data_IF_711620661772
#
_entry.id   IF_711620661772
#
_cell.length_a   1.000
_cell.length_b   1.000
_cell.length_c   1.000
_cell.angle_alpha   90.00
_cell.angle_beta   90.00
_cell.angle_gamma   90.00
#
_symmetry.space_group_name_H-M   'P 1'
#
loop_
_entity.id
_entity.type
_entity.pdbx_description
1 polymer ?
#
# COMPACT_ATOMS: atom_id res chain seq x y z
N UNK A 1 0.69 -2.65 1.14
CA UNK A 1 0.48 -2.45 2.06
C UNK A 1 -0.55 -3.68 2.35
N UNK A 2 -0.71 -4.84 3.23
CA UNK A 2 -1.93 -5.58 3.46
C UNK A 2 -2.94 -5.10 4.05
N UNK A 3 -3.82 -5.28 3.86
CA UNK A 3 -5.28 -4.92 4.57
C UNK A 3 -6.11 -5.84 4.89
N UNK A 4 -6.03 -6.35 6.54
CA UNK A 4 -6.94 -7.56 6.60
C UNK A 4 -8.41 -7.13 6.00
N UNK A 5 -8.68 -8.72 5.19
CA UNK A 5 -10.11 -8.73 4.69
C UNK A 5 -11.76 -8.87 5.65
N UNK A 6 -11.44 -8.83 7.26
CA UNK A 6 -12.70 -9.00 7.82
C UNK A 6 -12.76 -7.80 8.64
N UNK A 7 -11.58 -6.70 8.39
CA UNK A 7 -11.98 -5.22 8.60
C UNK A 7 -13.06 -4.10 7.27
N UNK A 8 -12.93 -4.87 5.86
CA UNK A 8 -13.74 -4.90 5.08
C UNK A 8 -15.00 -5.50 5.20
N UNK A 9 -15.04 -7.11 5.46
CA UNK A 9 -16.03 -7.84 5.27
C UNK A 9 -15.96 -8.25 6.68
N UNK A 10 -17.08 -7.84 7.52
CA UNK A 10 -16.52 -8.86 8.93
C UNK A 10 -17.34 -9.89 9.25
N UNK A 11 -18.32 -10.04 8.10
CA UNK A 11 -19.12 -11.00 7.69
C UNK A 11 -18.28 -12.45 7.50
N UNK A 12 -17.29 -12.12 7.01
CA UNK A 12 -16.40 -13.29 6.63
C UNK A 12 -15.09 -13.38 7.63
N UNK A 13 -14.82 -13.61 8.51
CA UNK A 13 -14.03 -13.55 9.66
C UNK A 13 -12.25 -14.42 9.26
N UNK A 14 -11.41 -13.47 9.09
CA UNK A 14 -9.67 -13.96 8.16
C UNK A 14 -9.02 -13.53 8.42
N UNK A 15 -7.63 -14.35 8.34
CA UNK A 15 -6.54 -13.67 8.67
C UNK A 15 -5.69 -13.31 7.40
N UNK A 16 -7.02 -13.74 6.45
CA UNK A 16 -5.98 -13.42 4.64
C UNK A 16 -6.28 -11.66 4.86
N UNK A 17 -5.80 -11.29 3.61
CA UNK A 17 -5.36 -9.62 3.21
C UNK A 17 -5.75 -9.41 1.92
N UNK A 18 -6.01 -8.17 1.45
CA UNK A 18 -6.21 -7.52 -0.10
C UNK A 18 -4.89 -6.62 0.25
N UNK A 19 -4.76 -6.63 -0.71
CA UNK A 19 -3.09 -5.21 -0.83
C UNK A 19 -3.07 -4.32 -1.81
N UNK A 20 -2.82 -2.94 -0.74
CA UNK A 20 -2.66 -1.76 -1.64
C UNK A 20 -1.13 -1.77 -2.40
N UNK A 21 -0.97 -1.31 -3.72
CA UNK A 21 0.02 -1.60 -4.51
C UNK A 21 1.13 -0.41 -3.84
N UNK A 22 1.29 0.51 -3.32
CA UNK A 22 1.68 1.26 -2.73
C UNK A 22 0.77 2.62 -1.23
N UNK A 23 1.65 2.70 -0.47
CA UNK A 23 1.29 3.52 0.71
C UNK A 23 2.44 4.69 0.90
N UNK A 24 1.86 5.68 1.01
CA UNK A 24 2.27 7.45 1.10
C UNK A 24 2.03 7.55 2.77
N UNK A 25 3.11 8.31 3.26
CA UNK A 25 3.06 8.39 4.38
C UNK A 25 2.70 9.93 5.17
N UNK A 26 2.11 11.16 4.99
CA UNK A 26 2.33 12.58 5.36
C UNK A 26 3.46 12.64 6.54
N UNK A 27 4.84 13.54 6.50
CA UNK A 27 4.90 13.04 7.46
C UNK A 27 4.76 13.95 8.82
N UNK A 28 3.75 14.75 8.80
CA UNK A 28 2.75 15.15 10.40
C UNK A 28 1.91 13.54 10.86
N UNK A 29 2.09 12.50 10.04
CA UNK A 29 1.28 11.34 10.29
C UNK A 29 -0.44 11.82 10.42
N UNK A 30 -0.59 13.19 9.80
CA UNK A 30 -2.48 13.23 9.94
C UNK A 30 -2.66 12.42 8.78
N UNK A 31 -2.44 11.90 7.69
CA UNK A 31 -2.44 11.10 6.63
C UNK A 31 -1.76 10.19 5.92
N UNK A 32 -2.71 9.24 5.39
CA UNK A 32 -1.53 8.20 4.76
C UNK A 32 -2.44 7.79 3.72
N UNK A 33 -1.64 7.92 2.00
CA UNK A 33 -2.25 7.90 0.81
C UNK A 33 -1.96 6.46 0.63
N UNK A 34 -3.18 5.98 -0.20
CA UNK A 34 -2.94 4.97 -0.59
C UNK A 34 -3.52 4.83 -2.43
N UNK A 35 -1.90 4.28 -3.07
CA UNK A 35 -1.62 4.54 -4.08
C UNK A 35 -2.25 3.06 -4.92
N UNK A 36 -3.06 3.45 -6.18
CA UNK A 36 -3.40 2.46 -6.57
C UNK A 36 -3.27 2.56 -8.27
N UNK A 37 -1.99 1.27 -8.50
CA UNK A 37 -1.46 1.87 -9.99
C UNK A 37 -2.36 1.08 -11.17
N UNK A 38 -3.01 1.32 -11.91
CA UNK A 38 -3.77 0.96 -13.35
C UNK A 38 -2.52 1.27 -14.35
N UNK A 39 -2.16 0.22 -15.67
CA UNK A 39 -1.80 0.09 -16.53
C UNK A 39 -2.87 -0.19 -17.61
N UNK A 40 -3.78 -0.36 -17.55
CA UNK A 40 -5.17 -0.08 -18.48
C UNK A 40 -6.50 0.17 -17.81
N UNK A 41 -7.07 1.23 -18.45
CA UNK A 41 -7.92 1.98 -18.15
C UNK A 41 -9.26 0.76 -17.66
N UNK A 42 -9.33 -0.61 -18.54
CA UNK A 42 -10.34 -1.82 -18.41
C UNK A 42 -10.10 -2.61 -17.07
N UNK A 43 -8.90 -2.05 -16.16
CA UNK A 43 -7.87 -2.77 -15.32
C UNK A 43 -8.97 -2.56 -14.02
N UNK A 44 -9.78 -1.41 -13.77
CA UNK A 44 -10.25 -0.77 -12.76
C UNK A 44 -11.30 -2.19 -12.24
N UNK A 45 -11.84 -2.70 -10.99
CA UNK A 45 -12.55 -3.59 -10.86
C UNK A 45 -13.56 -3.01 -9.83
N UNK A 46 -14.58 -2.98 -9.50
CA UNK A 46 -15.67 -2.85 -8.67
C UNK A 46 -15.38 -3.05 -7.52
N UNK A 47 -15.28 -4.19 -7.29
CA UNK A 47 -14.58 -4.86 -5.76
C UNK A 47 -13.16 -4.35 -5.42
N UNK A 48 -12.38 -3.71 -6.23
CA UNK A 48 -11.03 -3.09 -5.61
C UNK A 48 -11.57 -1.52 -5.14
N UNK A 49 -12.26 -0.93 -5.72
CA UNK A 49 -13.02 0.88 -5.13
C UNK A 49 -14.01 0.35 -3.58
N UNK A 50 -14.49 -0.63 -3.79
CA UNK A 50 -15.56 -1.47 -2.28
C UNK A 50 -14.38 -1.44 -1.00
N UNK A 51 -13.14 -2.17 -1.39
CA UNK A 51 -12.19 -2.12 -0.27
C UNK A 51 -11.66 -1.22 0.04
N UNK A 52 -11.39 0.13 -1.44
CA UNK A 52 -9.96 0.93 -1.06
C UNK A 52 -11.37 2.32 -0.10
N UNK A 53 -12.18 2.17 -0.45
CA UNK A 53 -13.80 3.02 0.01
C UNK A 53 -14.08 2.91 1.39
N UNK A 54 -13.94 1.67 1.87
CA UNK A 54 -14.28 0.72 3.35
C UNK A 54 -12.65 1.47 3.87
N UNK A 55 -11.87 1.19 3.49
CA UNK A 55 -10.44 1.02 3.99
C UNK A 55 -10.14 2.85 4.71
N UNK A 56 -10.51 4.10 3.37
CA UNK A 56 -10.96 5.44 3.73
C UNK A 56 -11.91 5.21 5.34
N UNK A 57 -12.97 4.86 4.89
CA UNK A 57 -14.01 5.26 6.25
C UNK A 57 -13.47 5.10 7.31
N UNK A 58 -12.64 3.53 7.88
CA UNK A 58 -11.91 2.80 9.08
C UNK A 58 -11.06 3.92 9.57
N UNK A 59 -10.23 4.19 8.83
CA UNK A 59 -8.93 5.51 8.98
C UNK A 59 -7.98 4.04 9.65
N UNK A 60 -6.56 4.41 9.31
CA UNK A 60 -5.97 4.02 9.28
C UNK A 60 -5.37 3.23 10.88
N UNK A 61 -5.96 3.58 11.74
CA UNK A 61 -5.72 3.21 12.97
C UNK A 61 -6.04 0.89 12.71
N UNK A 62 -7.26 1.17 12.62
CA UNK A 62 -7.69 -0.39 12.29
C UNK A 62 -6.95 -0.96 11.12
N UNK A 63 -6.36 -0.48 10.46
CA UNK A 63 -5.90 -1.32 9.39
C UNK A 63 -4.30 -1.86 10.22
N UNK A 64 -3.58 -1.05 10.66
CA UNK A 64 -1.74 -1.53 11.50
C UNK A 64 -2.37 -2.37 12.36
N UNK A 65 -3.50 -2.25 13.34
CA UNK A 65 -4.03 -3.35 14.19
C UNK A 65 -4.08 -4.72 13.20
N UNK A 66 -5.12 -4.81 12.18
CA UNK A 66 -4.92 -6.24 11.16
C UNK A 66 -3.41 -6.13 10.79
N UNK A 67 -2.80 -5.44 10.53
CA UNK A 67 -1.57 -5.62 9.95
C UNK A 67 -0.73 -6.60 11.17
N UNK A 68 -0.86 -6.15 12.31
CA UNK A 68 -0.96 -6.88 13.58
C UNK A 68 -1.13 -8.62 13.87
N UNK A 69 -2.68 -8.47 13.66
CA UNK A 69 -3.03 -9.79 13.61
C UNK A 69 -2.49 -11.04 11.76
N UNK A 70 -2.25 -10.31 11.71
CA UNK A 70 -1.85 -11.20 9.94
C UNK A 70 -0.71 -11.30 10.50
N UNK A 71 0.19 -10.68 11.26
CA UNK A 71 1.77 -11.02 11.27
C UNK A 71 1.88 -11.98 13.02
N UNK A 72 0.79 -12.13 13.57
CA UNK A 72 0.27 -12.93 14.82
C UNK A 72 0.30 -14.61 14.18
N UNK A 73 -0.65 -14.39 13.39
CA UNK A 73 -0.99 -15.90 12.26
C UNK A 73 -0.26 -16.41 11.23
N UNK A 74 0.58 -15.46 10.55
CA UNK A 74 1.43 -16.03 9.28
C UNK A 74 2.42 -16.50 10.01
N UNK A 75 2.86 -17.83 9.32
CA UNK A 75 4.31 -18.44 9.69
C UNK A 75 5.89 -17.69 8.55
N UNK A 76 5.54 -16.50 7.63
CA UNK A 76 6.40 -15.99 7.07
C UNK A 76 6.72 -14.96 7.92
N UNK A 77 7.03 -15.20 9.01
CA UNK A 77 7.93 -13.51 9.86
C UNK A 77 8.61 -12.69 9.53
N UNK A 78 9.66 -13.52 8.91
CA UNK A 78 10.87 -12.74 8.51
C UNK A 78 10.50 -11.59 7.33
N UNK A 79 9.41 -12.55 6.50
CA UNK A 79 9.15 -11.18 5.73
C UNK A 79 7.96 -10.28 6.15
N UNK A 80 7.04 -10.69 7.18
CA UNK A 80 6.45 -9.55 7.66
C UNK A 80 6.75 -8.58 8.69
N UNK A 81 8.29 -8.89 8.98
CA UNK A 81 9.30 -8.14 10.09
C UNK A 81 10.01 -6.78 9.43
N UNK A 82 9.98 -6.86 7.96
CA UNK A 82 10.08 -5.96 7.03
C UNK A 82 9.45 -5.04 7.31
N UNK A 83 7.84 -5.06 7.11
CA UNK A 83 6.95 -4.49 7.18
C UNK A 83 6.42 -3.65 8.37
N UNK A 84 6.62 -4.49 9.73
CA UNK A 84 6.60 -3.81 11.09
C UNK A 84 7.59 -3.26 11.24
N UNK A 85 9.21 -3.32 10.82
CA UNK A 85 9.94 -2.56 11.14
C UNK A 85 9.78 -1.17 10.26
N UNK A 86 9.37 -0.98 8.76
CA UNK A 86 8.70 0.51 8.28
C UNK A 86 7.81 0.65 8.91
N UNK A 87 6.78 0.67 9.60
CA UNK A 87 5.67 0.82 10.30
C UNK A 87 6.12 1.53 11.56
N UNK A 88 6.76 0.99 12.66
CA UNK A 88 7.62 1.35 13.63
C UNK A 88 8.53 2.39 13.29
N UNK A 89 9.09 2.74 12.28
CA UNK A 89 9.99 3.80 12.40
C UNK A 89 9.57 5.11 11.44
N UNK A 90 7.86 4.62 10.91
CA UNK A 90 6.89 5.63 10.64
C UNK A 90 6.31 5.84 12.04
N UNK A 91 6.21 5.30 13.26
CA UNK A 91 5.60 5.54 14.62
C UNK A 91 4.10 4.98 14.71
N UNK A 92 4.15 3.82 13.65
CA UNK A 92 2.67 3.34 13.75
C UNK A 92 2.43 2.00 14.50
N UNK A 93 3.58 1.32 15.05
CA UNK A 93 3.96 0.74 15.66
C UNK A 93 5.61 1.10 16.82
N UNK A 94 5.10 0.09 17.68
CA UNK A 94 6.62 -0.72 18.56
C UNK A 94 7.31 -1.36 18.79
N UNK A 95 8.06 -2.18 18.48
CA UNK A 95 8.83 -3.48 18.58
C UNK A 95 9.39 -3.69 19.29
N UNK A 96 9.40 -5.09 19.72
CA UNK A 96 10.26 -5.59 21.14
C UNK A 96 11.73 -5.24 20.79
N UNK A 97 12.47 -4.90 21.50
CA UNK A 97 13.85 -4.83 21.42
C UNK A 97 14.21 -5.85 20.30
N UNK A 98 14.51 -7.11 21.03
CA UNK A 98 15.21 -8.86 20.32
C UNK A 98 13.99 -9.51 19.71
N UNK A 99 13.16 -8.73 19.10
CA UNK A 99 12.58 -9.84 18.54
C UNK A 99 13.10 -10.00 16.98
N UNK A 100 14.02 -8.81 17.02
CA UNK A 100 14.95 -9.68 15.34
C UNK A 100 15.87 -11.04 15.78
N UNK A 101 16.69 -10.89 16.88
CA UNK A 101 17.52 -12.03 17.65
C UNK A 101 16.55 -13.08 17.78
N UNK A 102 15.38 -13.27 17.39
CA UNK A 102 14.18 -14.42 17.52
C UNK A 102 13.70 -14.82 16.72
N UNK A 103 14.04 -13.86 15.20
CA UNK A 103 13.66 -14.32 14.22
C UNK A 103 14.54 -14.34 12.95
N UNK A 104 15.78 -14.12 13.17
CA UNK A 104 16.96 -14.46 12.04
C UNK A 104 18.37 -15.69 12.66
N UNK A 105 18.67 -16.61 12.20
CA UNK A 105 18.35 -17.12 10.09
C UNK A 105 17.16 -17.35 10.67
N UNK A 106 16.49 -18.01 11.40
CA UNK A 106 15.82 -19.11 11.85
C UNK A 106 15.07 -18.25 12.90
N UNK A 107 13.56 -18.75 12.96
CA UNK A 107 12.74 -18.36 13.97
C UNK A 107 13.22 -19.16 14.99
N UNK A 108 12.84 -18.48 16.36
CA UNK A 108 13.37 -19.27 18.18
C UNK A 108 12.30 -19.31 18.40
N UNK A 109 12.63 -20.03 19.40
CA UNK A 109 11.96 -20.07 20.89
C UNK A 109 11.61 -18.78 21.57
N UNK A 110 10.34 -18.71 21.68
CA UNK A 110 9.94 -16.98 22.79
C UNK A 110 9.56 -16.54 21.79
N UNK A 111 9.75 -16.59 20.00
CA UNK A 111 8.90 -15.51 18.88
C UNK A 111 7.77 -15.21 19.56
N UNK A 112 6.54 -16.16 19.73
CA UNK A 112 5.20 -15.77 19.51
C UNK A 112 4.78 -14.76 20.77
N UNK A 113 5.99 -14.73 22.14
CA UNK A 113 5.51 -14.06 23.20
C UNK A 113 6.09 -11.96 22.45
N UNK A 114 7.26 -12.39 21.66
CA UNK A 114 7.39 -11.09 21.29
C UNK A 114 6.65 -10.42 20.46
N UNK A 115 6.14 -11.57 19.27
CA UNK A 115 4.77 -10.90 18.27
C UNK A 115 3.67 -10.35 19.00
N UNK A 116 3.13 -11.06 19.98
CA UNK A 116 2.25 -10.57 20.86
C UNK A 116 2.57 -9.56 21.46
N UNK A 117 3.97 -8.72 21.92
CA UNK A 117 4.31 -7.62 22.48
C UNK A 117 4.35 -6.71 21.76
N UNK A 118 3.85 -6.82 20.24
CA UNK A 118 3.82 -5.82 19.24
C UNK A 118 2.94 -5.19 19.35
N UNK A 119 2.67 -3.51 20.26
CA UNK A 119 1.73 -2.85 20.03
C UNK A 119 2.03 -1.64 18.86
N UNK A 120 0.33 -1.28 19.20
CA UNK A 120 -0.08 -0.68 17.96
C UNK A 120 -0.38 1.34 18.50
N UNK A 121 0.05 2.39 17.99
CA UNK A 121 0.94 3.19 18.50
C UNK A 121 -0.70 4.05 17.88
N UNK A 122 -1.47 4.49 18.94
CA UNK A 122 -2.72 5.82 18.48
C UNK A 122 -2.48 6.42 17.02
N UNK A 123 -3.32 6.28 16.37
CA UNK A 123 -3.37 7.31 14.71
C UNK A 123 -4.68 7.47 14.42
N UNK A 124 -4.53 9.13 14.71
CA UNK A 124 -5.91 9.79 14.08
C UNK A 124 -5.47 9.79 12.41
N UNK A 125 -4.71 9.34 11.94
CA UNK A 125 -4.62 9.36 10.18
C UNK A 125 -6.02 8.95 9.16
N UNK A 126 -6.05 10.06 8.47
CA UNK A 126 -7.13 9.46 7.44
C UNK A 126 -6.61 8.71 6.68
N UNK A 127 -7.40 7.93 5.83
CA UNK A 127 -7.07 7.48 4.48
C UNK A 127 -7.41 8.23 3.15
N UNK A 128 -6.18 8.38 2.73
CA UNK A 128 -7.05 8.86 1.33
C UNK A 128 -6.40 8.01 0.37
N UNK A 129 -7.29 7.67 -1.04
CA UNK A 129 -6.88 6.91 -2.08
C UNK A 129 -6.89 7.97 -3.19
N UNK A 130 -5.73 7.49 -4.07
CA UNK A 130 -4.91 7.96 -5.26
C UNK A 130 -4.83 6.87 -6.13
N UNK A 131 -5.80 7.13 -7.38
CA UNK A 131 -5.32 6.09 -8.81
C UNK A 131 -4.27 6.83 -9.44
N UNK A 132 -3.83 5.89 -9.43
CA UNK A 132 -2.32 6.86 -10.41
C UNK A 132 -3.11 5.47 -12.33
N UNK A 133 -3.34 5.96 -12.85
CA UNK A 133 -3.86 5.58 -13.88
C UNK A 133 -3.70 6.24 -16.05
N UNK A 134 -3.85 5.64 -17.06
CA UNK A 134 -3.85 5.87 -18.41
C UNK A 134 -4.33 7.25 -18.48
N UNK A 135 -5.66 7.26 -18.05
CA UNK A 135 -6.36 8.40 -18.43
C UNK A 135 -6.94 8.76 -16.85
N UNK A 136 -7.41 10.07 -16.33
CA UNK A 136 -8.56 10.29 -15.33
C UNK A 136 -9.90 10.07 -15.53
N UNK A 137 -10.27 9.05 -14.68
CA UNK A 137 -11.96 8.98 -14.55
C UNK A 137 -12.64 10.18 -14.63
N UNK A 138 -13.49 10.80 -15.00
CA UNK A 138 -14.49 11.73 -14.08
C UNK A 138 -14.11 12.90 -13.31
N UNK A 139 -13.17 13.25 -13.25
CA UNK A 139 -12.55 14.68 -13.09
C UNK A 139 -12.44 14.96 -11.49
N UNK A 140 -11.74 13.22 -11.00
CA UNK A 140 -11.47 13.23 -9.73
C UNK A 140 -10.15 13.89 -9.64
N UNK A 141 -10.20 14.39 -8.71
CA UNK A 141 -8.56 15.40 -8.36
C UNK A 141 -7.78 14.44 -7.86
N UNK A 142 -8.06 13.04 -7.47
CA UNK A 142 -7.30 12.20 -6.53
C UNK A 142 -7.29 11.20 -7.39
N UNK A 143 -7.49 11.23 -8.89
CA UNK A 143 -6.82 10.17 -9.80
C UNK A 143 -5.63 11.31 -10.40
N UNK A 144 -4.55 10.98 -10.82
CA UNK A 144 -3.65 11.42 -11.23
C UNK A 144 -3.47 10.42 -12.54
N UNK A 145 -3.52 11.40 -14.00
CA UNK A 145 -3.26 10.50 -15.29
C UNK A 145 -1.96 10.97 -15.80
N UNK A 146 -1.36 9.55 -16.30
CA UNK A 146 -0.07 9.35 -17.18
C UNK A 146 0.55 10.78 -17.90
N UNK A 147 -0.45 11.28 -17.92
CA UNK A 147 0.04 12.64 -18.45
C UNK A 147 0.62 13.99 -17.62
N UNK A 148 -0.19 13.79 -16.72
CA UNK A 148 -0.18 14.83 -15.40
C UNK A 148 1.43 14.27 -14.65
N UNK A 149 1.57 12.83 -14.27
CA UNK A 149 2.26 12.23 -14.21
C UNK A 149 3.75 12.78 -14.53
N UNK A 150 3.67 12.61 -16.10
CA UNK A 150 4.61 12.59 -17.16
C UNK A 150 5.22 13.76 -17.13
N UNK A 151 4.46 15.06 -17.39
CA UNK A 151 4.46 16.42 -16.81
C UNK A 151 5.79 16.68 -15.46
N UNK A 152 5.08 16.41 -14.28
CA UNK A 152 6.12 16.55 -12.97
C UNK A 152 7.30 15.61 -13.06
N UNK A 153 7.22 13.94 -13.70
CA UNK A 153 8.49 13.62 -13.88
C UNK A 153 9.54 14.53 -14.91
N UNK A 154 9.40 15.04 -15.55
CA UNK A 154 10.13 15.71 -17.08
C UNK A 154 10.45 17.15 -16.10
N UNK A 155 9.95 17.55 -14.82
CA UNK A 155 11.04 18.54 -14.55
C UNK A 155 12.00 18.10 -13.63
N UNK A 156 12.63 16.72 -13.56
CA UNK A 156 13.41 16.37 -12.92
C UNK A 156 14.82 16.31 -14.51
N UNK A 157 15.81 17.17 -14.22
CA UNK A 157 16.94 17.20 -15.15
C UNK A 157 18.13 15.79 -15.61
N UNK A 158 17.03 14.89 -15.82
CA UNK A 158 18.13 13.53 -15.99
C UNK A 158 17.60 12.77 -16.92
N UNK A 159 18.09 11.79 -17.64
CA UNK A 159 18.10 10.84 -18.81
C UNK A 159 16.78 9.73 -18.85
N UNK A 160 17.09 9.47 -17.81
CA UNK A 160 15.97 8.62 -17.07
C UNK A 160 14.51 9.18 -16.94
N UNK A 161 14.41 9.86 -15.97
CA UNK A 161 13.15 10.78 -16.06
C UNK A 161 12.58 11.50 -17.52
N UNK A 162 13.53 11.78 -18.24
CA UNK A 162 12.70 12.21 -19.69
C UNK A 162 12.47 10.90 -20.37
N UNK A 163 12.87 9.83 -20.39
CA UNK A 163 12.48 8.45 -21.08
C UNK A 163 11.41 8.12 -20.26
N UNK A 164 11.20 7.79 -19.08
CA UNK A 164 9.99 7.72 -18.07
C UNK A 164 8.86 8.30 -18.64
N UNK A 165 9.08 9.84 -18.46
CA UNK A 165 7.86 10.40 -19.43
C UNK A 165 7.40 10.16 -20.33
N UNK A 166 8.10 10.31 -21.53
CA UNK A 166 8.18 9.69 -23.11
C UNK A 166 7.22 8.43 -22.69
N UNK A 167 7.97 7.39 -22.29
CA UNK A 167 6.59 6.43 -21.72
C UNK A 167 5.24 6.49 -21.24
N UNK A 168 5.55 7.14 -20.70
CA UNK A 168 4.05 7.50 -19.46
C UNK A 168 2.93 8.04 -21.04
N UNK A 169 3.49 9.07 -21.76
CA UNK A 169 2.35 9.48 -22.26
C UNK A 169 2.37 8.40 -23.53
N UNK A 170 3.12 7.63 -23.57
CA UNK A 170 3.18 6.53 -24.65
C UNK A 170 1.88 5.06 -24.51
N UNK A 171 2.12 4.80 -23.69
CA UNK A 171 1.44 4.12 -22.68
C UNK A 171 0.27 4.75 -22.15
N UNK A 172 -0.43 6.24 -22.68
CA UNK A 172 -1.72 6.25 -22.68
C UNK A 172 -2.68 5.44 -23.39
N UNK A 173 -1.82 4.58 -24.37
CA UNK A 173 -2.80 4.13 -25.55
C UNK A 173 -3.44 2.71 -24.86
N UNK A 174 -4.48 2.59 -25.22
CA UNK A 174 -5.43 0.94 -24.91
C UNK A 174 -4.10 -0.10 -25.22
N UNK A 175 -4.12 -0.78 -23.99
CA UNK A 175 -3.43 -2.11 -23.91
C UNK A 175 -3.63 -3.10 -25.36
N UNK A 176 -2.74 -3.24 -25.74
CA UNK A 176 -2.90 -4.36 -27.63
C UNK A 176 -3.79 -3.28 -28.66
N UNK A 177 -3.96 -1.68 -28.31
CA UNK A 177 -4.20 -1.64 -29.51
C UNK A 177 -3.23 -1.32 -30.27
N UNK A 178 -1.96 -1.13 -30.39
CA UNK A 178 -0.81 -1.44 -31.00
C UNK A 178 0.11 -3.06 -31.12
N UNK A 179 0.51 -3.12 -32.67
CA UNK A 179 1.56 -4.27 -32.51
C UNK A 179 2.75 -4.09 -31.88
N UNK A 180 3.26 -5.07 -31.15
CA UNK A 180 4.81 -5.56 -30.82
C UNK A 180 6.06 -4.60 -31.35
N UNK A 181 6.50 -3.40 -31.09
CA UNK A 181 7.92 -3.52 -31.86
C UNK A 181 7.43 -2.43 -32.87
N UNK A 182 6.65 -1.37 -32.48
CA UNK A 182 6.72 0.02 -33.24
C UNK A 182 6.48 1.01 -32.27
#
# INVERSE_FOLDING_TARGET
LPIKRDLIWPELPTSKSVKVDYALFARDRSRVFFVELKTDAGSRRDAQDDYLAKAKDIGFEPIVRGVRDIVLATSAHQKYHHLTAALARLGYLRLPADLEAHLYPTAQPGLRALLEAIEVEPTAAAVEVIYLQPEATGGDELCVDFARFAEHVEKKDDALSRMFARALREWRAVAGSRPPGR
#
